data_IF_408739512278
#
_entry.id   IF_408739512278
#
_cell.length_a   1.000
_cell.length_b   1.000
_cell.length_c   1.000
_cell.angle_alpha   90.00
_cell.angle_beta   90.00
_cell.angle_gamma   90.00
#
_symmetry.space_group_name_H-M   'P 1'
#
loop_
_entity.id
_entity.type
_entity.pdbx_description
1 polymer ?
#
# COMPACT_ATOMS: atom_id res chain seq x y z
N UNK A 1 11.39 6.62 6.14
CA UNK A 1 10.01 5.15 6.08
C UNK A 1 9.48 5.21 5.03
N UNK A 2 9.06 4.04 4.56
CA UNK A 2 8.60 3.03 3.54
C UNK A 2 6.89 3.03 3.77
N UNK A 3 6.24 2.77 3.07
CA UNK A 3 5.13 2.77 2.69
C UNK A 3 4.41 1.59 1.29
N UNK A 4 3.92 0.85 1.52
CA UNK A 4 3.44 0.21 0.57
C UNK A 4 1.70 0.11 -0.05
N UNK A 5 1.40 0.31 -1.19
CA UNK A 5 0.10 0.59 -1.73
C UNK A 5 -0.62 -1.06 -2.05
N UNK A 6 -1.79 -1.31 -1.97
CA UNK A 6 -2.68 -2.21 -2.14
C UNK A 6 -2.74 -3.23 -2.77
N UNK A 7 -2.07 -2.80 -4.18
CA UNK A 7 -1.93 -4.12 -5.07
C UNK A 7 -0.90 -4.43 -4.70
N UNK A 8 -0.12 -3.96 -4.16
CA UNK A 8 1.45 -4.67 -4.00
C UNK A 8 1.30 -6.48 -2.85
N UNK A 9 0.39 -5.58 -1.45
CA UNK A 9 0.51 -6.30 -0.44
C UNK A 9 -1.02 -7.46 -0.89
N UNK A 10 -1.86 -7.26 -2.02
CA UNK A 10 -2.65 -8.09 -2.38
C UNK A 10 -2.02 -9.53 -3.14
N UNK A 11 -1.33 -8.42 -4.25
CA UNK A 11 -0.55 -9.88 -5.25
C UNK A 11 0.04 -10.90 -4.04
N UNK A 12 0.87 -10.90 -3.23
CA UNK A 12 1.18 -11.24 -1.87
C UNK A 12 0.41 -12.92 -1.59
N UNK A 13 -1.03 -12.61 -1.92
CA UNK A 13 -1.85 -13.39 -1.65
C UNK A 13 -2.93 -13.92 -2.84
N UNK A 14 -2.66 -13.22 -3.90
CA UNK A 14 -3.39 -13.79 -4.78
C UNK A 14 -2.74 -14.86 -5.87
N UNK A 15 -3.50 -15.94 -5.41
CA UNK A 15 -3.29 -17.38 -6.27
C UNK A 15 -3.42 -17.53 -7.69
N UNK A 16 -4.50 -16.04 -8.13
CA UNK A 16 -4.36 -15.56 -9.84
C UNK A 16 -3.23 -15.84 -10.51
N UNK A 17 -2.61 -15.46 -9.78
CA UNK A 17 -1.33 -14.81 -10.37
C UNK A 17 -0.21 -14.62 -9.70
N UNK A 18 0.35 -16.23 -10.01
CA UNK A 18 1.75 -17.04 -8.96
C UNK A 18 2.65 -16.24 -9.46
N UNK A 19 3.12 -15.84 -10.84
CA UNK A 19 4.29 -15.08 -10.84
C UNK A 19 4.68 -13.81 -9.78
N UNK A 20 3.54 -12.95 -9.77
CA UNK A 20 3.64 -12.00 -8.83
C UNK A 20 3.33 -12.14 -7.91
N UNK A 21 2.63 -12.98 -7.15
CA UNK A 21 2.35 -13.63 -5.85
C UNK A 21 3.73 -13.77 -5.04
N UNK A 22 4.76 -14.81 -5.94
CA UNK A 22 5.87 -15.04 -5.62
C UNK A 22 7.21 -13.93 -5.57
N UNK A 23 6.84 -12.86 -6.42
CA UNK A 23 7.66 -11.65 -6.48
C UNK A 23 7.22 -10.92 -4.90
N UNK A 24 6.11 -10.23 -4.93
CA UNK A 24 5.16 -10.12 -3.56
C UNK A 24 5.75 -10.47 -2.23
N UNK A 25 5.57 -11.80 -2.33
CA UNK A 25 6.36 -12.23 -1.12
C UNK A 25 7.75 -12.74 -0.93
N UNK A 26 8.21 -12.67 -1.61
CA UNK A 26 9.91 -12.52 -1.74
C UNK A 26 10.13 -11.05 -1.22
N UNK A 27 9.53 -9.86 -1.70
CA UNK A 27 9.85 -8.44 -1.43
C UNK A 27 9.14 -8.36 0.25
N UNK A 28 8.23 -9.17 0.45
CA UNK A 28 7.53 -8.27 1.56
C UNK A 28 8.87 -9.01 2.65
N UNK A 29 9.53 -10.30 2.45
CA UNK A 29 10.24 -10.88 3.46
C UNK A 29 11.51 -9.83 3.44
N UNK A 30 12.03 -9.32 2.73
CA UNK A 30 13.19 -8.51 2.11
C UNK A 30 12.98 -7.17 3.19
N UNK A 31 11.70 -6.74 2.89
CA UNK A 31 11.63 -5.48 3.59
C UNK A 31 11.25 -5.82 5.45
N UNK A 32 10.50 -6.93 5.79
CA UNK A 32 10.25 -7.16 7.10
C UNK A 32 11.90 -7.25 7.69
N UNK A 33 12.94 -8.05 6.93
CA UNK A 33 14.05 -7.76 7.69
C UNK A 33 15.09 -6.88 7.36
N UNK A 34 14.43 -5.61 7.10
CA UNK A 34 15.18 -4.09 6.21
C UNK A 34 15.31 -3.57 7.77
N UNK A 35 16.46 -2.21 7.60
CA UNK A 35 16.77 -1.72 8.57
C UNK A 35 15.45 -0.58 8.80
N UNK A 36 15.12 -0.29 7.36
CA UNK A 36 14.45 1.10 7.45
C UNK A 36 13.00 0.65 7.55
N UNK A 37 12.25 1.30 8.63
CA UNK A 37 10.84 0.81 8.87
C UNK A 37 9.76 1.36 7.85
N UNK A 38 8.66 0.39 7.60
CA UNK A 38 7.70 0.44 7.14
C UNK A 38 5.95 0.40 7.82
N UNK A 39 5.20 1.12 7.48
CA UNK A 39 4.35 1.42 7.71
C UNK A 39 2.89 1.28 6.54
N UNK A 40 1.41 0.46 7.52
CA UNK A 40 0.62 0.46 6.74
C UNK A 40 -0.74 2.04 6.71
N UNK A 41 -0.20 2.25 6.07
CA UNK A 41 -1.84 3.68 5.43
C UNK A 41 -3.24 3.27 5.86
N UNK A 42 -3.70 4.24 6.41
CA UNK A 42 -5.48 4.05 7.08
C UNK A 42 -6.17 3.66 5.16
N UNK A 43 -5.69 4.25 4.65
CA UNK A 43 -6.03 4.34 3.21
C UNK A 43 -5.91 2.83 2.65
N UNK A 44 -4.77 2.35 2.45
CA UNK A 44 -4.44 1.22 1.93
C UNK A 44 -5.28 0.28 2.77
N UNK A 45 -5.44 -0.11 4.24
CA UNK A 45 -5.87 -0.69 4.47
C UNK A 45 -7.41 -1.20 4.55
N UNK A 46 -7.97 0.26 4.19
CA UNK A 46 -9.31 0.41 3.73
C UNK A 46 -9.38 -0.31 2.34
N UNK A 47 -8.84 -0.10 1.41
CA UNK A 47 -8.90 -0.46 0.20
C UNK A 47 -8.39 -2.05 0.40
N UNK A 48 -7.26 -2.49 0.68
CA UNK A 48 -7.06 -3.89 1.18
C UNK A 48 -8.35 -4.88 1.80
N UNK A 49 -9.27 -4.39 2.68
CA UNK A 49 -10.05 -4.91 3.46
C UNK A 49 -11.56 -5.01 2.47
N UNK A 50 -11.51 -3.73 1.59
CA UNK A 50 -12.74 -4.02 0.38
C UNK A 50 -12.50 -4.96 -0.30
N UNK A 51 -11.10 -4.97 -0.85
CA UNK A 51 -10.93 -6.31 -1.94
C UNK A 51 -11.11 -7.66 -1.54
N UNK A 52 -10.56 -8.16 -0.30
CA UNK A 52 -10.48 -8.72 0.26
C UNK A 52 -12.10 -9.64 0.82
N UNK A 53 -12.66 -8.87 1.16
CA UNK A 53 -14.33 -9.07 1.31
C UNK A 53 -14.96 -9.27 -0.06
N UNK A 54 -14.58 -8.86 -1.31
CA UNK A 54 -14.99 -9.01 -2.52
C UNK A 54 -14.39 -10.80 -2.96
N UNK A 55 -13.54 -10.88 -2.09
CA UNK A 55 -12.89 -12.12 -2.59
C UNK A 55 -13.22 -13.18 -1.87
N UNK A 56 -13.82 -13.46 -0.73
CA UNK A 56 -14.63 -13.84 0.24
C UNK A 56 -15.85 -13.89 0.14
N UNK A 57 -16.66 -13.01 -0.80
CA UNK A 57 -18.40 -12.78 -1.10
C UNK A 57 -18.20 -13.70 -2.57
N UNK A 58 -17.12 -13.61 -3.43
CA UNK A 58 -16.96 -14.64 -4.90
C UNK A 58 -16.20 -16.03 -4.31
N UNK A 59 -16.36 -16.39 -2.79
CA UNK A 59 -15.93 -18.33 -2.67
C UNK A 59 -14.32 -17.82 -2.89
N UNK A 60 -13.69 -16.90 -3.15
CA UNK A 60 -12.25 -17.00 -3.29
C UNK A 60 -11.30 -16.96 -1.94
N UNK A 61 -11.72 -16.59 -1.43
CA UNK A 61 -11.27 -16.65 0.36
C UNK A 61 -12.60 -17.42 1.17
N UNK A 62 -12.19 -18.16 2.30
CA UNK A 62 -12.93 -18.90 3.17
C UNK A 62 -13.35 -17.06 4.29
N UNK A 63 -14.60 -17.04 4.95
CA UNK A 63 -14.31 -15.91 6.16
C UNK A 63 -12.92 -16.21 7.35
N UNK A 64 -12.75 -17.28 7.84
CA UNK A 64 -11.53 -17.81 8.57
C UNK A 64 -10.08 -16.98 7.31
N UNK A 65 -10.23 -17.68 6.34
CA UNK A 65 -8.62 -16.73 5.42
C UNK A 65 -8.88 -15.48 5.12
N UNK A 66 -9.85 -14.76 5.19
CA UNK A 66 -10.36 -13.39 5.54
C UNK A 66 -9.80 -12.45 6.44
N UNK A 67 -10.17 -13.25 7.91
CA UNK A 67 -9.56 -12.78 9.09
C UNK A 67 -8.28 -12.77 9.44
N UNK A 68 -7.38 -13.70 8.74
CA UNK A 68 -6.04 -13.92 9.39
C UNK A 68 -5.15 -13.14 8.32
N UNK A 69 -5.82 -12.77 7.11
CA UNK A 69 -5.15 -12.23 6.25
C UNK A 69 -5.00 -10.65 6.64
N UNK A 70 -6.49 -9.91 7.13
CA UNK A 70 -6.31 -8.64 7.82
C UNK A 70 -5.55 -9.07 9.04
N UNK A 71 -5.38 -9.72 9.92
CA UNK A 71 -4.66 -9.66 11.17
C UNK A 71 -3.47 -9.43 10.94
N UNK A 72 -2.52 -10.49 9.90
CA UNK A 72 -1.48 -10.84 9.35
C UNK A 72 -0.45 -9.18 9.26
N UNK A 73 -1.36 -8.76 7.88
CA UNK A 73 -1.02 -7.38 7.52
C UNK A 73 -0.88 -6.36 8.77
N UNK A 74 -2.35 -6.31 9.64
CA UNK A 74 -1.60 -5.37 10.66
C UNK A 74 -0.69 -5.61 11.94
N UNK A 75 -0.40 -7.18 11.78
CA UNK A 75 0.76 -7.47 12.94
C UNK A 75 2.30 -6.86 12.45
N UNK A 76 2.25 -7.26 10.99
CA UNK A 76 3.73 -7.23 10.08
C UNK A 76 3.88 -5.48 10.22
N UNK A 77 2.79 -4.83 9.67
CA UNK A 77 2.99 -3.46 9.68
C UNK A 77 2.62 -2.13 10.46
N UNK A 78 3.06 -1.23 11.61
CA UNK A 78 2.63 -0.16 12.49
C UNK A 78 1.57 0.39 11.31
N UNK A 79 0.01 0.74 11.71
CA UNK A 79 -0.51 1.48 11.59
C UNK A 79 -0.64 3.10 11.70
N UNK A 80 -1.15 3.47 10.49
CA UNK A 80 -0.88 5.46 10.38
C UNK A 80 -1.74 5.66 10.20
N UNK A 81 -2.54 6.64 10.95
CA UNK A 81 -4.09 7.52 10.50
C UNK A 81 -3.64 8.49 10.48
N UNK A 82 -4.43 8.83 9.35
CA UNK A 82 -5.23 9.93 8.39
C UNK A 82 -5.13 11.47 9.49
N UNK A 83 -4.80 12.66 8.97
CA UNK A 83 -4.54 13.73 10.17
C UNK A 83 -5.19 14.74 8.83
N UNK A 84 -5.65 16.13 9.40
CA UNK A 84 -5.72 17.41 9.12
C UNK A 84 -4.55 17.85 8.04
N UNK A 85 -3.40 17.28 8.23
CA UNK A 85 -2.43 17.55 7.56
C UNK A 85 -2.32 16.81 6.37
N UNK A 86 -2.90 14.95 6.76
CA UNK A 86 -2.67 14.47 5.49
C UNK A 86 -3.86 14.75 3.76
N UNK A 87 -5.06 15.58 4.51
CA UNK A 87 -5.98 16.28 3.61
C UNK A 87 -4.92 17.58 2.95
N UNK A 88 -4.97 18.63 3.69
CA UNK A 88 -4.16 19.74 2.91
C UNK A 88 -2.82 19.26 2.27
N UNK A 89 -2.31 18.14 2.30
CA UNK A 89 -1.04 17.51 1.93
C UNK A 89 -1.57 17.34 0.33
N UNK A 90 -2.54 16.22 0.56
CA UNK A 90 -3.59 15.70 -0.99
C UNK A 90 -3.64 17.12 -1.60
N UNK A 91 -4.15 17.80 -1.03
CA UNK A 91 -5.19 18.89 -1.69
C UNK A 91 -3.93 19.35 -2.82
N UNK A 92 -2.47 19.95 -1.97
CA UNK A 92 -1.49 20.78 -2.20
C UNK A 92 -0.97 19.47 -3.79
N UNK A 93 -0.57 18.56 -3.22
CA UNK A 93 -0.05 18.02 -4.13
C UNK A 93 -1.04 17.27 -5.32
N UNK A 94 -2.38 17.08 -5.55
CA UNK A 94 -3.09 17.63 -6.52
C UNK A 94 -3.01 18.84 -7.01
N UNK A 95 -2.73 19.85 -6.79
CA UNK A 95 -2.53 21.36 -7.63
C UNK A 95 -1.57 21.63 -8.55
N UNK A 96 -0.25 20.36 -8.05
CA UNK A 96 1.20 20.64 -8.59
C UNK A 96 0.93 19.82 -9.43
N UNK A 97 0.74 18.39 -9.40
CA UNK A 97 1.07 17.23 -9.88
C UNK A 97 -0.40 16.84 -10.46
N UNK A 98 -0.85 16.23 -11.76
CA UNK A 98 -1.71 15.59 -12.55
C UNK A 98 -1.88 14.35 -11.61
N UNK A 99 -2.60 14.12 -10.41
CA UNK A 99 -2.79 12.92 -10.12
C UNK A 99 -4.20 13.00 -9.82
N UNK A 100 -5.05 11.57 -9.59
CA UNK A 100 -6.14 11.23 -9.67
C UNK A 100 -6.66 11.79 -7.98
N UNK A 101 -7.78 11.61 -7.73
CA UNK A 101 -7.90 12.04 -5.90
C UNK A 101 -7.54 10.87 -5.21
N UNK A 102 -7.69 9.70 -5.26
CA UNK A 102 -7.39 8.94 -4.44
C UNK A 102 -5.82 8.75 -4.30
N UNK A 103 -5.15 8.68 -5.20
CA UNK A 103 -3.49 8.85 -5.67
C UNK A 103 -2.91 10.00 -4.87
N UNK A 104 -3.96 11.34 -4.93
CA UNK A 104 -3.30 12.49 -4.25
C UNK A 104 -3.66 12.19 -2.44
N UNK A 105 -4.66 11.34 -2.13
CA UNK A 105 -4.77 10.86 -0.76
C UNK A 105 -3.62 10.05 0.07
N UNK A 106 -3.08 9.26 -1.15
CA UNK A 106 -1.60 8.45 0.00
C UNK A 106 -1.11 9.21 -0.60
N UNK A 107 -0.75 10.00 -1.42
CA UNK A 107 0.96 10.74 -1.28
C UNK A 107 0.85 11.69 -0.58
N UNK A 108 -0.72 12.61 -0.04
CA UNK A 108 -0.56 13.24 1.31
C UNK A 108 -0.71 12.30 2.49
N UNK A 109 -0.93 11.40 2.68
CA UNK A 109 -0.71 10.68 3.52
C UNK A 109 0.74 10.13 4.02
N UNK A 110 1.98 9.66 3.01
CA UNK A 110 3.12 9.35 2.50
C UNK A 110 3.57 11.02 3.91
N UNK A 111 3.35 12.07 2.88
CA UNK A 111 4.31 13.40 3.40
C UNK A 111 4.04 14.05 4.80
N UNK A 112 2.30 13.49 5.04
CA UNK A 112 2.56 13.84 6.29
C UNK A 112 2.92 13.07 7.56
N UNK A 113 3.27 11.80 7.52
CA UNK A 113 3.94 10.61 8.15
C UNK A 113 5.43 10.42 7.59
N UNK A 114 6.06 11.39 7.21
CA UNK A 114 7.32 11.37 6.32
C UNK A 114 7.94 10.41 5.96
N UNK A 115 7.07 9.49 5.30
CA UNK A 115 7.19 8.92 4.52
C UNK A 115 7.92 8.88 2.92
N UNK A 116 9.05 8.15 2.48
CA UNK A 116 10.09 9.19 1.37
C UNK A 116 9.80 8.23 0.27
N UNK A 117 9.48 6.64 0.42
CA UNK A 117 9.06 5.76 -0.32
C UNK A 117 8.22 5.06 -0.45
N UNK A 118 7.02 5.06 -1.30
CA UNK A 118 6.27 4.40 -1.62
C UNK A 118 6.33 3.01 -2.90
N UNK A 119 5.92 1.64 -1.83
CA UNK A 119 6.52 0.77 -3.17
C UNK A 119 4.45 0.69 -3.66
N UNK A 120 4.77 0.69 -5.48
CA UNK A 120 3.56 0.28 -6.04
C UNK A 120 3.84 -0.03 -7.43
N UNK A 121 3.36 -0.50 -7.88
CA UNK A 121 3.38 -0.50 -9.38
C UNK A 121 2.30 0.37 -10.70
N UNK A 122 1.45 1.29 -9.79
CA UNK A 122 0.86 2.22 -10.06
C UNK A 122 1.61 3.62 -10.41
N UNK A 123 1.03 4.70 -10.63
CA UNK A 123 1.09 6.50 -10.45
C UNK A 123 2.45 6.56 -11.22
N UNK A 124 2.81 5.99 -12.27
CA UNK A 124 3.96 5.82 -12.88
C UNK A 124 5.07 5.51 -12.55
N UNK A 125 5.46 4.88 -11.81
CA UNK A 125 6.16 4.01 -10.81
C UNK A 125 7.27 3.80 -11.84
N UNK A 126 8.38 4.04 -12.34
CA UNK A 126 9.73 4.74 -11.07
C UNK A 126 9.49 5.97 -11.44
N UNK A 127 9.05 6.72 -10.00
CA UNK A 127 9.09 8.27 -10.21
C UNK A 127 9.00 9.04 -9.09
N UNK A 128 9.63 10.20 -8.87
CA UNK A 128 9.91 11.07 -7.96
C UNK A 128 8.72 12.05 -7.65
N UNK A 129 7.77 12.05 -6.58
CA UNK A 129 6.87 13.13 -6.44
C UNK A 129 7.02 13.85 -4.99
N UNK A 130 7.30 14.92 -5.18
CA UNK A 130 7.53 15.99 -4.15
C UNK A 130 8.66 15.32 -3.28
N UNK A 131 9.76 14.88 -3.77
CA UNK A 131 10.35 13.51 -2.77
C UNK A 131 10.10 12.76 -2.01
N UNK A 132 8.78 12.30 -2.20
CA UNK A 132 8.32 10.33 -2.54
C UNK A 132 9.00 9.92 -3.46
N UNK A 133 9.86 9.15 -3.21
CA UNK A 133 10.32 7.93 -4.72
C UNK A 133 9.02 7.03 -4.48
N UNK A 134 8.57 6.59 -5.69
CA UNK A 134 7.60 5.49 -6.31
C UNK A 134 8.34 4.35 -6.61
N UNK A 135 8.04 3.44 -6.10
CA UNK A 135 9.05 2.24 -6.27
C UNK A 135 8.19 1.02 -6.88
N UNK A 136 8.00 0.01 -8.24
CA UNK A 136 7.78 -0.98 -8.92
C UNK A 136 8.33 -2.33 -7.97
N UNK A 137 8.08 -2.78 -7.13
CA UNK A 137 8.39 -4.17 -6.64
C UNK A 137 8.59 -5.45 -6.84
N UNK A 138 7.65 -5.91 -8.42
CA UNK A 138 7.11 -6.29 -8.78
C UNK A 138 7.86 -6.31 -10.25
N UNK A 139 8.99 -6.07 -10.64
CA UNK A 139 9.24 -5.80 -11.68
C UNK A 139 10.86 -6.29 -11.66
#
# INVERSE_FOLDING_TARGET
MNAIDTNVLLYSIDRNEPVKQQKAQQFLRQLHSAAEPTVLLWQVLGELTQQLRRWRDQGRLTPSEFSQHIRAFRHLFPLVLPTPATFDAAIELSERFSLSHWDSMILGACRAADVNCLYTEDMGAPRNIDGIELVNPLV
#
